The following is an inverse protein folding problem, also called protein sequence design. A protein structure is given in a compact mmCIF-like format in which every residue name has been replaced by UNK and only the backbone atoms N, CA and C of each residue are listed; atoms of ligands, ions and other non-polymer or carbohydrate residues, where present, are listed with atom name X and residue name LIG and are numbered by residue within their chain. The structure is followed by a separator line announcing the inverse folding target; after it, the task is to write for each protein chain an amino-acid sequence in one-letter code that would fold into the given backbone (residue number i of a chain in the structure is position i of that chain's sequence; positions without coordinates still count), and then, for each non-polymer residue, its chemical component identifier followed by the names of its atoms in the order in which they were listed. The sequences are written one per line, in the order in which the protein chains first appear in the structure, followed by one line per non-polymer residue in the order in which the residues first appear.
data_IF_201381153213
#
_entry.id   IF_201381153213
#
_cell.length_a   1.000
_cell.length_b   1.000
_cell.length_c   1.000
_cell.angle_alpha   90.00
_cell.angle_beta   90.00
_cell.angle_gamma   90.00
#
_symmetry.space_group_name_H-M   'P 1'
#
loop_
_entity.id
_entity.type
_entity.pdbx_description
1 polymer ?
#
# COMPACT_ATOMS: atom_id res chain seq x y z
N UNK A 1 -23.79 -19.50 -19.14
CA UNK A 1 -23.41 -18.87 -17.35
C UNK A 1 -22.84 -17.51 -17.78
N UNK A 2 -23.49 -16.82 -16.56
CA UNK A 2 -22.92 -15.25 -17.24
C UNK A 2 -21.72 -15.02 -17.07
N UNK A 3 -21.18 -14.27 -18.02
CA UNK A 3 -19.76 -13.95 -17.95
C UNK A 3 -19.26 -13.10 -17.58
N UNK A 4 -20.10 -12.47 -16.68
CA UNK A 4 -19.83 -10.72 -15.49
C UNK A 4 -20.13 -11.36 -14.11
N UNK A 5 -20.02 -12.74 -13.91
CA UNK A 5 -20.31 -13.28 -12.51
C UNK A 5 -18.76 -13.05 -12.10
N UNK A 6 -18.39 -12.09 -10.82
CA UNK A 6 -16.95 -12.04 -10.83
C UNK A 6 -16.39 -13.20 -9.24
N UNK A 7 -17.45 -13.98 -9.26
CA UNK A 7 -17.30 -15.28 -8.56
C UNK A 7 -17.52 -16.63 -9.28
N UNK A 8 -16.16 -17.66 -8.92
CA UNK A 8 -16.32 -18.94 -9.69
C UNK A 8 -17.02 -19.98 -8.52
N UNK A 9 -17.53 -21.06 -8.75
CA UNK A 9 -17.91 -21.56 -7.34
C UNK A 9 -17.28 -23.13 -7.94
N UNK A 10 -16.41 -23.40 -7.06
CA UNK A 10 -15.55 -24.51 -6.95
C UNK A 10 -15.40 -24.93 -5.52
N UNK A 11 -15.97 -26.86 -5.75
CA UNK A 11 -16.02 -27.71 -4.51
C UNK A 11 -17.28 -26.91 -3.65
N UNK A 12 -17.70 -26.00 -3.78
CA UNK A 12 -19.04 -25.37 -2.90
C UNK A 12 -18.49 -24.07 -2.28
N UNK A 13 -17.41 -23.84 -2.50
CA UNK A 13 -17.01 -22.26 -2.38
C UNK A 13 -16.35 -21.54 -3.48
N UNK A 14 -17.51 -20.21 -3.35
CA UNK A 14 -16.98 -18.67 -3.94
C UNK A 14 -16.28 -18.40 -3.83
N UNK A 15 -14.86 -18.36 -4.83
CA UNK A 15 -13.52 -17.97 -4.99
C UNK A 15 -13.87 -16.61 -6.05
N UNK A 16 -12.84 -15.80 -5.90
CA UNK A 16 -12.94 -14.69 -6.81
C UNK A 16 -12.05 -14.70 -8.51
N UNK A 17 -12.70 -14.65 -9.70
CA UNK A 17 -11.69 -14.55 -10.98
C UNK A 17 -11.18 -13.93 -10.93
N UNK A 18 -10.56 -12.54 -10.65
CA UNK A 18 -9.61 -11.94 -10.22
C UNK A 18 -8.78 -12.46 -10.14
N UNK A 19 -8.24 -13.61 -8.86
CA UNK A 19 -7.02 -13.47 -8.18
C UNK A 19 -6.60 -15.09 -8.60
N UNK A 20 -8.10 -16.01 -8.90
CA UNK A 20 -8.26 -17.64 -9.33
C UNK A 20 -8.39 -17.96 -10.62
N UNK A 21 -8.13 -18.92 -11.38
CA UNK A 21 -8.36 -19.38 -12.48
C UNK A 21 -8.98 -21.21 -12.07
N UNK A 22 -9.58 -21.44 -13.32
CA UNK A 22 -10.09 -23.04 -13.10
C UNK A 22 -8.37 -23.77 -12.79
N UNK A 23 -7.84 -23.54 -13.82
CA UNK A 23 -6.37 -24.22 -13.13
C UNK A 23 -5.14 -23.52 -12.43
N UNK A 24 -5.66 -22.47 -11.71
CA UNK A 24 -4.77 -22.15 -10.38
C UNK A 24 -5.54 -23.07 -9.41
N UNK A 25 -6.54 -22.94 -9.36
CA UNK A 25 -7.75 -23.92 -8.01
C UNK A 25 -7.26 -25.09 -8.20
N UNK A 26 -7.68 -26.03 -9.16
CA UNK A 26 -6.64 -27.41 -9.63
C UNK A 26 -5.14 -27.47 -9.33
N UNK A 27 -4.40 -26.53 -9.70
CA UNK A 27 -2.82 -26.89 -9.42
C UNK A 27 -3.01 -26.69 -7.75
N UNK A 28 -3.58 -26.00 -6.69
CA UNK A 28 -3.79 -25.95 -5.50
C UNK A 28 -4.05 -27.44 -4.86
N UNK A 29 -5.36 -28.17 -5.36
CA UNK A 29 -5.38 -29.46 -5.05
C UNK A 29 -4.60 -30.18 -4.98
N UNK A 30 -3.70 -30.43 -6.13
CA UNK A 30 -2.77 -31.04 -6.35
C UNK A 30 -1.18 -30.77 -5.56
N UNK A 31 -1.04 -29.49 -4.94
CA UNK A 31 0.26 -28.86 -4.69
C UNK A 31 0.41 -29.43 -3.34
N UNK A 32 1.40 -29.49 -3.33
CA UNK A 32 2.46 -30.61 -2.00
C UNK A 32 3.68 -29.84 -2.15
N UNK A 33 3.41 -29.32 -0.56
CA UNK A 33 4.71 -28.64 -0.12
C UNK A 33 5.57 -29.86 -0.09
N UNK A 34 7.32 -29.96 -0.76
CA UNK A 34 8.32 -31.12 -0.82
C UNK A 34 8.86 -30.28 0.41
N UNK A 35 9.51 -31.23 0.69
CA UNK A 35 11.16 -30.68 1.53
C UNK A 35 12.35 -29.91 0.74
N UNK A 36 12.32 -30.30 -0.24
CA UNK A 36 12.95 -29.39 -1.15
C UNK A 36 12.12 -27.51 -1.37
N UNK A 37 10.80 -27.79 -0.93
CA UNK A 37 10.11 -26.32 -1.43
C UNK A 37 10.74 -25.15 -0.82
N UNK A 38 11.35 -24.01 -1.50
CA UNK A 38 11.92 -22.43 -1.20
C UNK A 38 10.43 -21.82 -0.92
N UNK A 39 9.60 -22.09 0.55
CA UNK A 39 8.67 -20.73 0.64
C UNK A 39 9.76 -19.63 1.08
N UNK A 40 9.31 -18.77 0.10
CA UNK A 40 9.90 -16.74 0.74
C UNK A 40 9.08 -16.44 1.87
N UNK A 41 9.29 -16.67 3.04
CA UNK A 41 8.73 -15.82 3.92
C UNK A 41 10.04 -14.76 4.24
N UNK A 42 10.52 -13.83 3.64
CA UNK A 42 11.53 -13.09 4.18
C UNK A 42 11.40 -11.32 3.87
N UNK A 43 11.79 -10.61 4.97
CA UNK A 43 12.03 -9.04 4.68
C UNK A 43 13.70 -9.41 3.72
N UNK A 44 14.43 -8.85 2.74
CA UNK A 44 13.64 -7.29 2.16
C UNK A 44 13.04 -8.02 0.70
N UNK A 45 12.82 -9.04 -0.01
CA UNK A 45 12.94 -9.72 -1.48
C UNK A 45 11.18 -10.04 -1.70
N UNK A 46 10.90 -10.53 -0.99
CA UNK A 46 9.62 -10.83 -1.53
C UNK A 46 8.12 -11.19 -0.81
N UNK A 47 7.61 -9.65 -1.07
CA UNK A 47 6.02 -9.46 -0.85
C UNK A 47 5.66 -9.03 -2.32
N UNK A 48 4.31 -9.01 -2.34
CA UNK A 48 3.50 -8.90 -3.34
C UNK A 48 4.04 -7.30 -3.71
N UNK A 49 4.04 -7.18 -5.05
CA UNK A 49 4.93 -6.03 -6.22
C UNK A 49 6.70 -6.27 -5.59
N UNK A 50 7.19 -7.05 -5.36
CA UNK A 50 8.20 -6.79 -4.92
C UNK A 50 8.89 -6.36 -3.94
N UNK A 51 10.39 -5.88 -4.08
CA UNK A 51 11.36 -5.23 -3.48
C UNK A 51 11.44 -4.06 -3.66
N UNK A 52 11.04 -3.50 -1.89
CA UNK A 52 10.07 -1.67 -2.27
C UNK A 52 11.16 -0.98 -2.19
N UNK A 53 13.11 -1.30 -2.50
CA UNK A 53 13.90 -0.16 -2.83
C UNK A 53 13.54 0.42 -4.08
N UNK A 54 13.33 -1.48 -4.53
CA UNK A 54 13.45 -1.33 -5.99
C UNK A 54 11.84 -0.54 -6.55
N UNK A 55 11.16 -0.61 -6.32
CA UNK A 55 9.74 -0.07 -6.46
C UNK A 55 9.89 1.52 -6.09
N UNK A 56 10.63 1.85 -5.24
CA UNK A 56 10.69 3.22 -4.82
C UNK A 56 11.83 3.54 -5.82
N UNK A 57 12.81 3.06 -6.42
CA UNK A 57 13.73 3.60 -7.44
C UNK A 57 13.33 3.88 -8.84
N UNK A 58 12.53 2.66 -9.12
CA UNK A 58 11.27 2.89 -10.46
C UNK A 58 10.80 4.39 -10.62
N UNK A 59 10.11 4.65 -9.56
CA UNK A 59 9.22 5.65 -9.48
C UNK A 59 10.14 7.05 -9.68
N UNK A 60 11.49 6.97 -9.34
CA UNK A 60 12.53 8.28 -9.25
C UNK A 60 13.32 7.94 -10.57
N UNK A 61 12.97 7.48 -11.77
CA UNK A 61 12.86 7.34 -13.52
C UNK A 61 13.14 8.93 -13.55
N UNK A 62 14.39 9.87 -13.84
CA UNK A 62 14.64 10.95 -14.10
C UNK A 62 14.06 11.75 -15.61
N UNK A 63 13.55 10.41 -16.62
CA UNK A 63 13.04 10.32 -17.80
C UNK A 63 11.23 10.64 -17.31
N UNK A 64 11.13 10.60 -16.21
CA UNK A 64 9.55 11.03 -15.78
C UNK A 64 9.55 12.45 -15.87
N UNK A 65 10.75 13.44 -15.65
CA UNK A 65 10.69 14.61 -14.89
C UNK A 65 9.69 15.23 -14.19
N UNK A 66 9.15 16.46 -14.78
CA UNK A 66 8.35 17.43 -13.80
C UNK A 66 6.89 16.27 -13.75
N UNK A 67 6.74 15.40 -14.85
CA UNK A 67 5.28 14.52 -14.70
C UNK A 67 4.72 13.95 -13.32
N UNK A 68 5.64 13.64 -12.50
CA UNK A 68 5.51 12.77 -11.37
C UNK A 68 5.50 13.57 -10.01
N UNK A 69 4.75 13.84 -9.34
CA UNK A 69 4.59 13.78 -7.90
C UNK A 69 4.96 13.34 -7.06
N UNK A 70 5.88 13.68 -6.38
CA UNK A 70 6.47 12.90 -4.93
C UNK A 70 5.81 13.78 -3.67
N UNK A 71 4.90 12.60 -2.92
CA UNK A 71 4.35 12.64 -2.07
C UNK A 71 5.00 11.72 -0.65
N UNK A 72 5.39 12.42 0.27
CA UNK A 72 5.60 11.08 1.25
C UNK A 72 4.57 10.78 2.50
N UNK A 73 4.19 9.17 2.87
CA UNK A 73 3.16 9.48 3.70
C UNK A 73 3.60 11.01 4.98
N UNK A 74 4.81 11.06 5.54
CA UNK A 74 4.97 11.57 6.37
C UNK A 74 4.76 13.15 6.26
N UNK A 75 5.02 14.07 4.82
CA UNK A 75 4.53 14.71 4.44
C UNK A 75 2.94 14.97 4.70
N UNK A 76 2.61 14.16 4.39
CA UNK A 76 0.61 14.06 4.64
C UNK A 76 0.19 14.13 5.82
N UNK A 77 1.21 13.58 6.76
CA UNK A 77 0.68 13.39 8.61
C UNK A 77 1.18 14.87 9.22
N UNK A 78 2.26 15.26 8.55
CA UNK A 78 2.71 16.68 8.91
C UNK A 78 2.29 17.88 8.51
N UNK A 79 1.72 17.89 7.23
CA UNK A 79 0.97 18.91 6.48
C UNK A 79 -0.08 18.71 5.78
N UNK A 80 -1.01 17.96 5.79
CA UNK A 80 -2.08 17.82 4.89
C UNK A 80 -2.39 18.87 3.35
N UNK A 81 -2.81 19.83 4.27
CA UNK A 81 -3.20 21.55 3.20
C UNK A 81 -2.16 21.68 2.58
N UNK A 82 -0.65 21.52 3.00
CA UNK A 82 0.06 21.97 1.96
C UNK A 82 0.58 21.22 0.88
N UNK A 83 0.25 19.95 1.34
CA UNK A 83 0.55 18.69 0.33
C UNK A 83 -0.94 18.89 -0.86
N UNK A 84 -1.83 19.06 0.37
CA UNK A 84 -2.91 19.33 -0.61
C UNK A 84 -2.91 20.58 -2.08
N UNK A 85 -2.42 21.76 -1.53
CA UNK A 85 -2.07 22.94 -2.44
C UNK A 85 -0.80 22.45 -3.36
N UNK A 86 -0.25 21.61 -2.83
CA UNK A 86 0.76 21.27 -3.58
C UNK A 86 0.77 20.01 -4.71
N UNK A 87 -0.67 19.57 -4.60
CA UNK A 87 -1.06 18.86 -5.57
C UNK A 87 -2.41 19.09 -6.89
N UNK A 88 -2.84 20.22 -5.86
CA UNK A 88 -3.45 21.37 -7.07
C UNK A 88 -2.47 22.14 -8.13
N UNK A 89 -1.42 22.36 -7.40
CA UNK A 89 -0.59 23.22 -8.21
C UNK A 89 -0.45 22.48 -9.26
N UNK A 90 0.41 21.04 -9.34
CA UNK A 90 0.88 20.04 -10.05
C UNK A 90 -0.19 20.16 -10.81
N UNK A 91 -1.54 19.52 -10.78
CA UNK A 91 -3.13 19.29 -11.73
C UNK A 91 -3.12 20.68 -12.13
N UNK A 92 -2.38 21.94 -12.25
CA UNK A 92 -2.52 23.23 -13.00
C UNK A 92 -4.53 23.86 -12.34
N UNK A 93 -4.86 22.94 -11.22
CA UNK A 93 -6.40 23.45 -10.45
C UNK A 93 -5.92 24.30 -9.43
N UNK A 94 -6.86 25.47 -9.38
CA UNK A 94 -6.92 26.12 -8.20
C UNK A 94 -8.75 25.95 -7.36
N UNK A 95 -8.46 26.53 -6.14
CA UNK A 95 -9.83 25.77 -5.16
C UNK A 95 -9.70 26.80 -4.54
N UNK A 96 -10.96 27.11 -3.80
CA UNK A 96 -11.13 28.44 -2.73
C UNK A 96 -10.89 27.63 -1.82
N UNK A 97 -10.34 28.54 -0.51
CA UNK A 97 -10.20 28.14 0.90
C UNK A 97 -11.16 27.13 1.45
N UNK A 98 -12.37 27.67 1.61
CA UNK A 98 -13.47 27.09 2.18
C UNK A 98 -13.36 25.22 1.49
N UNK A 99 -13.48 25.24 0.30
CA UNK A 99 -13.58 24.39 -0.27
C UNK A 99 -12.24 23.18 -0.04
N UNK A 100 -11.07 23.78 0.13
CA UNK A 100 -9.83 22.88 0.46
C UNK A 100 -9.95 23.02 1.54
N UNK A 101 -10.44 23.71 3.08
CA UNK A 101 -10.33 23.24 3.93
C UNK A 101 -11.46 21.82 4.03
N UNK A 102 -12.62 21.83 3.40
CA UNK A 102 -13.36 20.65 3.47
C UNK A 102 -12.83 19.73 3.00
N UNK A 103 -12.52 19.38 2.06
CA UNK A 103 -11.20 18.22 1.55
C UNK A 103 -10.58 18.06 2.28
N UNK A 104 -9.59 18.81 3.27
CA UNK A 104 -8.99 17.96 4.17
C UNK A 104 -8.99 17.83 5.72
N UNK A 105 -10.51 18.37 6.04
CA UNK A 105 -11.16 17.88 7.21
C UNK A 105 -11.54 16.17 6.70
N UNK A 106 -12.07 15.66 5.36
CA UNK A 106 -12.84 14.56 4.92
C UNK A 106 -11.53 13.47 4.88
N UNK A 107 -10.23 14.05 4.61
CA UNK A 107 -9.51 13.38 4.29
C UNK A 107 -8.64 12.74 5.53
N UNK A 108 -8.79 13.61 6.59
CA UNK A 108 -8.24 13.32 7.42
C UNK A 108 -8.43 11.57 8.25
N UNK A 109 -7.59 11.28 8.89
CA UNK A 109 -7.82 9.69 8.99
C UNK A 109 -8.75 9.85 10.18
N UNK A 110 -9.56 10.18 10.95
CA UNK A 110 -10.63 10.17 11.44
C UNK A 110 -11.57 10.22 10.73
N UNK A 111 -12.25 11.33 9.74
CA UNK A 111 -12.79 11.02 8.83
C UNK A 111 -12.79 10.13 8.34
N UNK A 112 -11.79 9.69 7.55
CA UNK A 112 -11.79 7.93 6.40
C UNK A 112 -12.06 7.13 6.79
N UNK A 113 -11.29 7.10 8.19
CA UNK A 113 -12.13 5.69 9.09
C UNK A 113 -13.70 5.47 9.27
N UNK A 114 -14.18 6.54 9.84
CA UNK A 114 -15.49 6.29 9.86
C UNK A 114 -16.08 6.63 8.16
N UNK A 115 -16.11 7.11 7.46
CA UNK A 115 -16.56 6.47 6.03
C UNK A 115 -16.72 5.05 5.38
N UNK A 116 -17.73 4.84 5.26
CA UNK A 116 -17.72 3.60 4.63
C UNK A 116 -17.47 2.97 2.97
N UNK A 117 -16.93 4.31 2.68
CA UNK A 117 -16.67 4.80 1.36
C UNK A 117 -15.45 4.17 1.12
N UNK A 118 -14.32 4.71 2.10
CA UNK A 118 -12.72 5.03 2.12
C UNK A 118 -12.25 3.53 3.58
N UNK A 119 -13.01 2.95 4.66
CA UNK A 119 -12.58 2.22 5.56
C UNK A 119 -13.03 1.08 4.70
N UNK A 120 -13.36 0.35 3.54
CA UNK A 120 -13.39 -0.65 2.84
C UNK A 120 -14.40 -1.94 3.77
N UNK A 121 -15.46 -0.92 4.63
CA UNK A 121 -16.34 -1.94 5.36
C UNK A 121 -17.12 -2.76 4.28
N UNK A 122 -17.39 -2.22 3.23
CA UNK A 122 -18.48 -2.45 2.15
C UNK A 122 -17.77 -3.42 1.33
N UNK A 123 -16.33 -3.87 1.22
CA UNK A 123 -15.69 -5.08 0.45
C UNK A 123 -15.98 -6.44 1.30
N UNK A 124 -16.77 -8.05 0.40
CA UNK A 124 -17.38 -8.79 1.32
C UNK A 124 -16.27 -9.34 1.89
N UNK A 125 -16.39 -10.12 2.73
CA UNK A 125 -15.48 -10.62 3.67
C UNK A 125 -14.78 -12.04 2.98
N UNK A 126 -15.27 -12.29 1.75
CA UNK A 126 -14.40 -13.39 0.86
C UNK A 126 -13.49 -12.90 0.33
N UNK A 127 -13.74 -11.20 0.02
CA UNK A 127 -12.34 -10.92 -0.46
C UNK A 127 -11.01 -10.63 0.48
N UNK A 128 -11.37 -9.70 1.34
CA UNK A 128 -10.72 -9.27 1.98
C UNK A 128 -11.30 -9.29 4.08
N UNK A 129 -10.46 -10.23 4.97
CA UNK A 129 -10.32 -10.02 6.22
C UNK A 129 -11.07 -8.60 6.58
N UNK A 130 -12.64 -8.72 7.07
CA UNK A 130 -12.85 -7.23 7.62
C UNK A 130 -13.24 -7.52 9.01
N UNK A 131 -12.30 -8.72 9.73
CA UNK A 131 -12.55 -8.73 11.36
C UNK A 131 -11.27 -7.71 12.18
N UNK A 132 -10.38 -6.94 11.19
CA UNK A 132 -9.76 -6.15 11.44
C UNK A 132 -9.90 -4.87 10.16
N UNK A 133 -9.89 -3.72 11.11
CA UNK A 133 -10.16 -2.16 10.30
C UNK A 133 -8.93 -2.42 9.01
N UNK A 134 -9.06 -1.86 7.94
CA UNK A 134 -8.26 -1.42 7.26
C UNK A 134 -7.51 -0.39 7.29
N UNK A 135 -8.41 0.74 7.68
CA UNK A 135 -7.42 1.90 8.40
C UNK A 135 -7.33 1.58 9.75
N UNK A 136 -6.15 1.16 10.59
CA UNK A 136 -5.25 0.89 11.26
C UNK A 136 -5.38 2.41 12.42
N UNK A 137 -3.82 2.28 11.92
CA UNK A 137 -3.34 3.90 13.10
C UNK A 137 -3.35 5.15 12.52
N UNK A 138 -3.00 5.34 11.31
CA UNK A 138 -2.91 6.24 10.60
C UNK A 138 -1.94 7.39 11.09
N UNK A 139 -0.60 6.68 12.07
CA UNK A 139 0.51 7.36 12.21
C UNK A 139 1.72 6.85 11.68
N UNK A 140 2.60 8.02 12.11
CA UNK A 140 4.13 7.94 11.56
C UNK A 140 5.07 7.03 12.77
N UNK A 141 5.71 6.36 12.53
CA UNK A 141 7.07 5.71 13.68
C UNK A 141 6.15 4.82 14.53
N UNK A 142 5.01 4.16 14.18
CA UNK A 142 4.27 2.78 14.32
C UNK A 142 5.88 1.91 14.76
N UNK A 143 6.41 1.71 13.94
CA UNK A 143 8.07 0.77 13.51
C UNK A 143 8.29 0.73 14.93
N UNK A 144 8.77 1.51 15.63
CA UNK A 144 9.17 1.67 17.32
C UNK A 144 8.53 0.52 18.48
N UNK A 145 7.45 0.38 17.69
CA UNK A 145 6.77 -0.96 18.46
C UNK A 145 6.91 -2.54 18.19
N UNK A 146 7.81 -2.04 17.23
CA UNK A 146 7.57 -3.61 16.86
C UNK A 146 8.89 -3.71 16.61
N UNK A 147 10.03 -2.91 15.94
CA UNK A 147 11.15 -3.29 16.17
C UNK A 147 12.07 -3.46 17.29
N UNK A 148 12.91 -4.16 17.67
CA UNK A 148 14.23 -4.05 18.36
C UNK A 148 15.13 -3.04 17.76
N UNK A 149 16.14 -2.35 18.57
CA UNK A 149 17.30 -2.02 18.52
C UNK A 149 18.29 -2.21 17.59
N UNK A 150 18.28 -3.86 17.71
CA UNK A 150 19.15 -4.62 16.87
C UNK A 150 18.86 -4.97 15.56
N UNK A 151 17.19 -5.05 15.27
CA UNK A 151 16.58 -5.17 14.20
C UNK A 151 16.19 -3.69 13.25
N UNK A 152 16.69 -2.29 13.63
CA UNK A 152 16.69 -1.42 13.29
C UNK A 152 17.58 -1.05 12.72
N UNK A 153 18.69 -1.35 13.46
CA UNK A 153 20.29 -1.19 12.87
C UNK A 153 20.61 -2.15 11.66
N UNK A 154 19.69 -2.90 11.48
CA UNK A 154 20.06 -4.06 10.61
C UNK A 154 19.37 -3.11 9.10
N UNK A 155 17.87 -2.81 9.28
CA UNK A 155 17.13 -2.43 8.44
C UNK A 155 17.67 -0.91 8.14
N UNK A 156 18.27 -0.34 9.05
CA UNK A 156 18.62 1.09 8.84
C UNK A 156 19.89 1.43 7.87
N UNK A 157 20.66 0.01 8.01
CA UNK A 157 21.88 -0.48 7.48
C UNK A 157 21.72 -0.79 6.09
N UNK A 158 20.73 -1.95 5.90
CA UNK A 158 20.06 -2.32 4.44
C UNK A 158 19.55 -1.01 3.49
N UNK A 159 18.64 -0.56 4.17
CA UNK A 159 18.01 0.60 3.22
C UNK A 159 18.76 1.82 2.61
N UNK A 160 19.70 1.96 3.48
CA UNK A 160 21.10 3.40 3.86
C UNK A 160 21.95 2.59 2.36
N UNK A 161 22.34 1.78 2.44
CA UNK A 161 23.30 1.09 1.28
C UNK A 161 22.69 0.46 0.38
N UNK A 162 20.84 0.40 -0.05
CA UNK A 162 20.45 0.48 -1.24
C UNK A 162 19.87 1.49 -2.08
N UNK A 163 19.58 2.44 -1.26
CA UNK A 163 19.13 4.21 -1.35
C UNK A 163 20.34 5.01 -1.84
N UNK A 164 21.83 4.69 -1.74
CA UNK A 164 22.83 5.09 -1.86
C UNK A 164 23.09 5.90 -3.01
N UNK A 165 23.84 6.95 -3.34
CA UNK A 165 23.61 7.71 -4.50
C UNK A 165 22.06 8.32 -5.27
N UNK A 166 20.93 8.04 -4.27
CA UNK A 166 19.77 8.27 -4.75
C UNK A 166 19.47 9.98 -4.16
N UNK A 167 19.00 10.76 -4.51
CA UNK A 167 18.38 11.98 -3.95
C UNK A 167 17.12 11.70 -3.33
N UNK A 168 16.95 10.94 -2.37
CA UNK A 168 16.15 10.55 -1.34
C UNK A 168 16.06 10.81 0.23
N UNK A 169 14.93 11.53 0.25
CA UNK A 169 15.20 11.80 1.99
C UNK A 169 13.61 11.38 2.36
N UNK A 170 14.24 10.56 3.41
CA UNK A 170 12.76 10.18 4.05
C UNK A 170 12.78 11.15 5.06
N UNK A 171 11.54 11.85 5.29
CA UNK A 171 11.53 12.41 7.00
C UNK A 171 11.30 11.51 7.95
N UNK A 172 12.42 10.85 8.88
CA UNK A 172 12.49 10.20 9.22
C UNK A 172 11.44 10.23 10.74
N UNK A 173 10.10 9.52 11.22
CA UNK A 173 9.32 9.48 12.34
C UNK A 173 10.77 8.71 13.47
#
# INVERSE_FOLDING_TARGET
MDNNDPYLLYHGVLVTKVSHTDDSLKYYESFQVQDDDVIAITYPKSVIFGKWTDHVKCWRNTDLGDRILYITYEEMIQDLHGVLERMLLFLGKSMSKDALNRVTEHCTFKTMKQNKMSNYSLVPEALMDNKKSFLRKGIVGDWKNYFSPELESKFNTAISEELKGMDITFPLG
#
